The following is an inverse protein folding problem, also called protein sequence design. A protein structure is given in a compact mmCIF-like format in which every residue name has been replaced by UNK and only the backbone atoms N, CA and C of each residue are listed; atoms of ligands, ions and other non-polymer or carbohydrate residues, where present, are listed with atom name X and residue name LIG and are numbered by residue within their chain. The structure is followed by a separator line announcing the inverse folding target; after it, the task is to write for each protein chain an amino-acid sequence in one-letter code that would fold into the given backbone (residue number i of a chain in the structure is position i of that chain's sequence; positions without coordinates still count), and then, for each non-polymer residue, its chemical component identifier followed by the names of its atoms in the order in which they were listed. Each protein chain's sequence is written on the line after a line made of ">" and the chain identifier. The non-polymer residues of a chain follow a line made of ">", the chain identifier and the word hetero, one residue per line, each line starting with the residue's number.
data_IF_528835817582
#
_entry.id   IF_528835817582
#
_cell.length_a   1.000
_cell.length_b   1.000
_cell.length_c   1.000
_cell.angle_alpha   90.00
_cell.angle_beta   90.00
_cell.angle_gamma   90.00
#
_symmetry.space_group_name_H-M   'P 1'
#
loop_
_entity.id
_entity.type
_entity.pdbx_description
1 polymer ?
#
# COMPACT_ATOMS: atom_id res chain seq x y z
N UNK A 1 -17.87 0.37 -16.27
CA UNK A 1 -16.59 -0.64 -16.11
C UNK A 1 -16.19 -0.90 -14.95
N UNK A 2 -15.86 -1.75 -14.77
CA UNK A 2 -15.34 -2.71 -13.81
C UNK A 2 -13.64 -3.02 -14.09
N UNK A 3 -12.93 -2.42 -13.59
CA UNK A 3 -11.77 -2.56 -13.52
C UNK A 3 -10.95 -3.40 -13.10
N UNK A 4 -10.68 -5.05 -13.54
CA UNK A 4 -10.65 -5.86 -12.18
C UNK A 4 -9.07 -5.26 -11.73
N UNK A 5 -8.84 -5.39 -10.47
CA UNK A 5 -8.01 -5.53 -9.49
C UNK A 5 -7.43 -6.67 -9.56
N UNK A 6 -6.23 -6.57 -10.20
CA UNK A 6 -5.32 -7.88 -10.64
C UNK A 6 -4.22 -7.39 -9.41
N UNK A 7 -3.87 -8.73 -8.24
CA UNK A 7 -3.46 -7.84 -6.83
C UNK A 7 -1.56 -8.25 -7.58
N UNK A 8 -1.38 -7.02 -7.46
CA UNK A 8 0.05 -6.77 -8.06
C UNK A 8 0.87 -6.86 -6.73
N UNK A 9 1.66 -7.59 -6.71
CA UNK A 9 2.76 -7.88 -6.08
C UNK A 9 4.09 -6.65 -6.23
N UNK A 10 3.85 -5.84 -7.06
CA UNK A 10 4.79 -4.34 -7.00
C UNK A 10 5.00 -3.59 -6.00
N UNK A 11 5.95 -3.00 -5.77
CA UNK A 11 6.36 -2.22 -4.88
C UNK A 11 5.09 -1.23 -4.59
N UNK A 12 4.56 -0.78 -3.25
CA UNK A 12 4.18 1.06 -3.70
C UNK A 12 4.66 1.76 -4.13
N UNK A 13 4.42 2.65 -4.76
CA UNK A 13 5.24 3.74 -5.23
C UNK A 13 4.25 5.08 -5.07
N UNK A 14 5.19 6.37 -5.26
CA UNK A 14 4.84 7.61 -4.83
C UNK A 14 3.51 8.15 -5.16
N UNK A 15 2.68 7.13 -6.31
CA UNK A 15 1.47 7.65 -6.99
C UNK A 15 -0.01 6.87 -5.99
N UNK A 16 0.57 5.46 -5.01
CA UNK A 16 -0.55 5.34 -4.36
C UNK A 16 -0.89 6.14 -3.39
N UNK A 17 -2.45 6.30 -3.14
CA UNK A 17 -2.59 7.49 -2.44
C UNK A 17 -3.69 6.75 -0.59
N UNK A 18 -3.49 7.16 0.25
CA UNK A 18 -3.92 6.42 1.51
C UNK A 18 -5.22 6.93 1.08
N UNK A 19 -6.68 5.71 1.52
CA UNK A 19 -7.80 5.82 1.24
C UNK A 19 -8.58 6.51 2.32
N UNK A 20 -7.71 7.11 3.65
CA UNK A 20 -8.13 7.36 4.50
C UNK A 20 -8.22 9.17 4.53
N UNK A 21 -6.82 9.85 3.95
CA UNK A 21 -6.13 11.23 4.27
C UNK A 21 -5.63 11.05 2.76
N UNK A 22 -5.52 10.62 1.36
CA UNK A 22 -5.17 10.99 0.28
C UNK A 22 -3.61 11.34 0.27
N UNK A 23 -2.52 10.75 1.72
CA UNK A 23 -1.05 11.20 1.78
C UNK A 23 -0.47 9.44 0.73
N UNK A 24 0.45 9.83 0.83
CA UNK A 24 1.20 8.62 0.13
C UNK A 24 1.08 7.79 0.84
N UNK A 25 0.85 6.15 0.18
CA UNK A 25 1.11 4.88 0.64
C UNK A 25 1.89 3.97 0.89
N UNK A 26 2.06 3.87 1.96
CA UNK A 26 3.12 2.65 2.38
C UNK A 26 2.98 1.47 2.81
N UNK A 27 1.61 1.13 2.67
CA UNK A 27 0.82 -0.40 3.23
C UNK A 27 0.15 -0.97 2.67
N UNK A 28 -0.31 -1.89 1.97
CA UNK A 28 -1.52 -2.16 0.65
C UNK A 28 -1.85 -3.67 1.45
N UNK A 29 -3.28 -3.39 1.46
CA UNK A 29 -3.80 -4.61 2.47
C UNK A 29 -5.04 -5.39 1.14
N UNK A 30 -4.78 -6.29 1.13
CA UNK A 30 -5.82 -6.87 0.24
C UNK A 30 -6.88 -7.87 1.63
N UNK A 31 -8.04 -7.58 0.83
CA UNK A 31 -9.25 -8.58 1.82
C UNK A 31 -9.42 -9.54 1.11
N UNK A 32 -10.13 -10.31 1.45
CA UNK A 32 -10.26 -11.97 1.44
C UNK A 32 -11.59 -11.83 0.33
N UNK A 33 -12.36 -10.74 0.03
CA UNK A 33 -13.46 -10.47 -1.20
C UNK A 33 -12.38 -10.05 -2.49
N UNK A 34 -10.51 -10.06 -2.80
CA UNK A 34 -9.86 -9.57 -3.49
C UNK A 34 -9.33 -7.94 -3.42
N UNK A 35 -10.53 -7.40 -2.50
CA UNK A 35 -10.19 -5.87 -2.53
C UNK A 35 -8.88 -5.07 -2.10
N UNK A 36 -8.70 -4.36 -2.46
CA UNK A 36 -7.11 -3.35 -2.22
C UNK A 36 -7.34 -2.29 -0.99
N UNK A 37 -7.18 -2.13 0.18
CA UNK A 37 -7.06 -0.82 0.64
C UNK A 37 -5.41 -0.55 0.64
N UNK A 38 -5.05 0.80 0.54
CA UNK A 38 -3.82 1.56 0.72
C UNK A 38 -3.90 2.35 1.65
N UNK A 39 -2.66 2.51 3.12
CA UNK A 39 -2.84 2.76 4.13
C UNK A 39 -1.23 3.85 3.76
N UNK A 40 -1.13 5.28 4.73
CA UNK A 40 0.24 5.93 4.67
C UNK A 40 0.51 5.16 6.34
N UNK A 41 1.83 5.44 6.28
CA UNK A 41 2.43 5.33 7.34
C UNK A 41 2.09 5.19 8.77
N UNK A 42 1.33 6.97 8.82
CA UNK A 42 0.60 6.89 10.15
C UNK A 42 -0.80 5.61 10.09
N UNK A 43 -1.42 5.63 9.12
CA UNK A 43 -2.63 4.90 9.87
C UNK A 43 -2.09 3.22 9.55
N UNK A 44 -1.11 2.77 8.80
CA UNK A 44 -0.52 1.59 9.26
C UNK A 44 -0.28 1.26 10.67
N UNK A 45 0.22 2.49 10.89
CA UNK A 45 0.70 1.91 12.83
C UNK A 45 -0.38 2.08 13.70
N UNK A 46 -1.39 2.94 13.47
CA UNK A 46 -2.66 3.34 14.22
C UNK A 46 -3.38 1.70 13.61
N UNK A 47 -3.47 1.64 12.70
CA UNK A 47 -4.62 0.31 12.15
C UNK A 47 -3.79 -0.79 11.74
N UNK A 48 -2.69 -1.33 11.76
CA UNK A 48 -2.14 -2.05 10.82
C UNK A 48 -2.16 -4.11 11.77
N UNK A 49 -2.65 -3.49 13.26
CA UNK A 49 -2.54 -5.00 13.92
C UNK A 49 -4.16 -5.51 13.42
N UNK A 50 -5.06 -4.63 13.41
CA UNK A 50 -6.25 -4.88 12.79
C UNK A 50 -6.51 -5.37 11.56
N UNK A 51 -5.90 -4.31 10.65
CA UNK A 51 -5.94 -4.75 9.22
C UNK A 51 -4.95 -6.01 9.15
N UNK A 52 -4.14 -6.37 9.77
CA UNK A 52 -3.33 -7.55 9.18
C UNK A 52 -4.30 -8.94 9.76
N UNK A 53 -4.70 -8.99 10.72
CA UNK A 53 -6.26 -10.02 11.14
C UNK A 53 -6.85 -10.34 9.80
N UNK A 54 -7.40 -9.12 9.25
CA UNK A 54 -8.84 -9.42 8.11
C UNK A 54 -7.92 -9.12 6.72
N UNK A 55 -6.41 -9.03 6.59
CA UNK A 55 -6.43 -9.15 5.32
C UNK A 55 -6.07 -10.56 4.76
N UNK A 56 -5.79 -10.78 3.73
CA UNK A 56 -5.24 -11.81 3.35
C UNK A 56 -3.89 -12.09 2.50
N UNK A 57 -3.79 -10.44 2.16
CA UNK A 57 -2.23 -10.12 1.69
C UNK A 57 -2.16 -8.92 2.97
N UNK A 58 -0.81 -8.77 3.34
CA UNK A 58 -0.08 -7.71 3.90
C UNK A 58 0.86 -7.17 4.08
N UNK A 59 1.07 -6.00 2.88
CA UNK A 59 2.33 -5.49 2.50
C UNK A 59 3.02 -4.29 2.77
N UNK A 60 3.41 -4.29 4.33
CA UNK A 60 4.17 -2.91 4.70
C UNK A 60 5.52 -2.71 3.77
N UNK A 61 5.09 -1.60 3.55
CA UNK A 61 6.90 -0.77 3.11
C UNK A 61 7.45 0.17 3.90
N UNK A 62 6.31 0.68 5.17
CA UNK A 62 6.81 1.26 5.67
C UNK A 62 8.25 2.18 6.48
N UNK A 63 9.11 0.59 6.15
CA UNK A 63 10.51 0.80 6.68
C UNK A 63 11.56 2.32 5.38
N UNK A 64 10.62 2.22 4.13
CA UNK A 64 11.69 2.61 3.26
C UNK A 64 11.54 4.77 3.36
N UNK A 65 10.51 4.41 5.02
CA UNK A 65 10.55 6.36 5.42
C UNK A 65 12.00 6.12 6.14
N UNK A 66 12.36 5.53 6.92
CA UNK A 66 13.51 5.66 7.31
C UNK A 66 15.16 5.31 6.58
N UNK A 67 15.07 5.26 5.26
CA UNK A 67 16.28 5.02 4.62
C UNK A 67 16.20 6.29 3.15
N UNK A 68 16.66 7.04 3.54
CA UNK A 68 16.78 8.13 2.21
C UNK A 68 16.34 7.63 1.05
N UNK A 69 15.71 7.94 0.14
CA UNK A 69 15.06 7.26 -1.05
C UNK A 69 16.25 7.36 -2.12
N UNK A 70 16.98 6.86 -2.37
CA UNK A 70 17.67 6.46 -3.72
C UNK A 70 16.08 5.72 -4.49
N UNK A 71 15.83 6.93 -5.43
CA UNK A 71 15.07 6.90 -6.68
C UNK A 71 14.58 5.59 -6.99
N UNK A 72 12.91 5.24 -6.96
CA UNK A 72 12.32 4.66 -7.99
C UNK A 72 13.17 4.57 -9.40
N UNK A 73 13.51 3.67 -9.99
CA UNK A 73 13.75 3.28 -11.09
C UNK A 73 12.05 3.83 -12.03
N UNK A 74 12.09 4.82 -12.39
CA UNK A 74 11.49 5.38 -13.67
C UNK A 74 11.62 4.29 -15.11
N UNK A 75 10.01 3.65 -15.12
CA UNK A 75 10.09 2.29 -15.53
C UNK A 75 8.88 2.19 -16.67
N UNK A 76 8.91 3.03 -17.26
CA UNK A 76 8.12 2.65 -18.72
C UNK A 76 8.42 4.03 -19.98
N UNK A 77 9.07 2.69 -20.68
CA UNK A 77 9.25 3.16 -21.95
C UNK A 77 8.77 4.21 -23.51
#
# INVERSE_FOLDING_TARGET
>A
MNTAVVPSKAALSAADRCDRCGAQAYLRVQLQNGLELHFCAHHAREHGDKLREISAVFQDETHKLGATPAAAPDGES
#
